data_IF_056942935695
#
_entry.id   IF_056942935695
#
_cell.length_a   1.000
_cell.length_b   1.000
_cell.length_c   1.000
_cell.angle_alpha   90.00
_cell.angle_beta   90.00
_cell.angle_gamma   90.00
#
_symmetry.space_group_name_H-M   'P 1'
#
loop_
_entity.id
_entity.type
_entity.pdbx_description
1 polymer ?
#
# COMPACT_ATOMS: atom_id res chain seq x y z
N UNK A 1 -44.45 18.61 60.82
CA UNK A 1 -43.48 17.45 59.82
C UNK A 1 -42.32 17.94 60.33
N UNK A 2 -41.50 16.88 60.62
CA UNK A 2 -39.98 16.93 61.17
C UNK A 2 -39.39 16.34 59.40
N UNK A 3 -38.62 17.42 59.07
CA UNK A 3 -37.98 17.52 57.98
C UNK A 3 -36.81 16.16 58.20
N UNK A 4 -36.79 15.15 57.77
CA UNK A 4 -35.96 14.33 57.94
C UNK A 4 -34.31 14.60 57.02
N UNK A 5 -33.47 14.71 58.33
CA UNK A 5 -32.17 15.50 57.89
C UNK A 5 -31.43 14.61 56.68
N UNK A 6 -31.52 14.42 55.50
CA UNK A 6 -30.73 13.59 54.40
C UNK A 6 -29.16 13.48 55.08
N UNK A 7 -28.55 12.61 55.42
CA UNK A 7 -27.43 12.18 55.73
C UNK A 7 -26.24 12.08 54.46
N UNK A 8 -26.26 13.51 54.57
CA UNK A 8 -25.26 13.70 53.09
C UNK A 8 -24.06 13.08 53.00
N UNK A 9 -23.34 12.29 53.90
CA UNK A 9 -22.03 11.42 54.65
C UNK A 9 -22.69 10.51 53.44
N UNK A 10 -24.03 9.68 53.88
CA UNK A 10 -23.88 8.45 53.59
C UNK A 10 -24.39 8.07 52.34
N UNK A 11 -24.98 9.30 51.68
CA UNK A 11 -25.49 9.70 50.52
C UNK A 11 -24.46 9.63 49.69
N UNK A 12 -23.73 10.76 49.56
CA UNK A 12 -22.74 10.36 49.09
C UNK A 12 -21.38 9.19 48.97
N UNK A 13 -21.20 8.45 49.81
CA UNK A 13 -20.65 7.41 50.07
C UNK A 13 -21.36 6.63 48.98
N UNK A 14 -23.03 6.24 49.10
CA UNK A 14 -23.34 5.74 48.07
C UNK A 14 -23.49 5.63 46.70
N UNK A 15 -23.46 7.36 46.32
CA UNK A 15 -23.33 7.52 44.65
C UNK A 15 -21.94 7.17 44.69
N UNK A 16 -20.85 7.66 45.23
CA UNK A 16 -19.08 7.07 44.70
C UNK A 16 -19.56 5.80 44.34
N UNK A 17 -19.97 4.31 45.44
CA UNK A 17 -19.82 3.21 45.14
C UNK A 17 -20.53 2.91 44.09
N UNK A 18 -22.15 4.22 43.85
CA UNK A 18 -22.47 3.01 42.78
C UNK A 18 -21.86 3.42 41.26
N UNK A 19 -21.25 4.73 41.09
CA UNK A 19 -20.65 5.35 40.11
C UNK A 19 -19.17 4.57 39.76
N UNK A 20 -18.67 4.11 41.19
CA UNK A 20 -17.23 3.17 40.91
C UNK A 20 -17.82 1.71 40.36
N UNK A 21 -18.85 0.94 41.09
CA UNK A 21 -19.55 -0.02 40.70
C UNK A 21 -19.67 -0.22 38.94
N UNK A 22 -20.72 0.69 38.56
CA UNK A 22 -20.92 1.13 37.66
C UNK A 22 -19.86 1.24 36.18
N UNK A 23 -18.99 1.88 36.64
CA UNK A 23 -18.22 2.48 35.86
C UNK A 23 -16.74 1.34 35.63
N UNK A 24 -16.94 0.07 36.70
CA UNK A 24 -16.30 -1.20 36.29
C UNK A 24 -17.16 -2.02 35.68
N UNK A 25 -18.17 -2.05 35.96
CA UNK A 25 -19.26 -2.89 35.35
C UNK A 25 -19.02 -2.85 33.68
N UNK A 26 -19.27 -1.11 33.54
CA UNK A 26 -18.99 -0.49 32.24
C UNK A 26 -17.71 -1.29 31.38
N UNK A 27 -16.55 -0.92 32.19
CA UNK A 27 -15.28 -1.44 31.24
C UNK A 27 -15.25 -3.01 31.08
N UNK A 28 -15.76 -3.82 32.76
CA UNK A 28 -15.65 -5.08 32.02
C UNK A 28 -16.52 -5.72 30.96
N UNK A 29 -17.42 -4.94 30.51
CA UNK A 29 -18.59 -5.30 29.80
C UNK A 29 -17.50 -4.67 28.00
N UNK A 30 -16.90 -3.52 27.98
CA UNK A 30 -16.66 -2.85 26.83
C UNK A 30 -15.45 -3.58 26.49
N UNK A 31 -14.64 -4.50 27.42
CA UNK A 31 -13.46 -4.94 26.83
C UNK A 31 -13.77 -6.14 25.94
N UNK A 32 -14.45 -7.08 26.38
CA UNK A 32 -14.92 -8.12 25.35
C UNK A 32 -15.55 -7.83 23.87
N UNK A 33 -16.33 -6.82 24.02
CA UNK A 33 -16.84 -6.02 22.87
C UNK A 33 -15.11 -4.84 22.13
N UNK A 34 -14.60 -4.88 22.40
CA UNK A 34 -13.29 -4.43 21.79
C UNK A 34 -12.44 -5.34 21.97
N UNK A 35 -11.69 -5.71 22.36
CA UNK A 35 -11.40 -7.24 21.86
C UNK A 35 -12.20 -8.14 20.61
N UNK A 36 -13.53 -8.12 20.62
CA UNK A 36 -13.88 -8.86 19.32
C UNK A 36 -13.78 -8.25 18.21
N UNK A 37 -13.22 -6.67 18.26
CA UNK A 37 -13.10 -6.33 17.03
C UNK A 37 -11.98 -6.67 16.36
N UNK A 38 -10.87 -6.56 16.83
CA UNK A 38 -9.35 -7.30 16.93
C UNK A 38 -9.66 -8.35 15.70
N UNK A 39 -8.57 -8.46 14.71
CA UNK A 39 -8.18 -9.33 13.88
C UNK A 39 -7.99 -11.00 14.33
N UNK A 40 -8.53 -11.69 13.87
CA UNK A 40 -8.62 -13.54 14.47
C UNK A 40 -7.21 -13.87 14.27
N UNK A 41 -6.45 -14.59 15.16
CA UNK A 41 -5.45 -15.26 14.59
C UNK A 41 -5.31 -15.81 13.20
N UNK A 42 -6.03 -16.47 12.83
CA UNK A 42 -6.28 -16.98 10.95
C UNK A 42 -6.02 -16.04 10.21
N UNK A 43 -7.02 -14.89 11.15
CA UNK A 43 -7.05 -13.75 9.41
C UNK A 43 -5.70 -12.68 9.58
N UNK A 44 -4.60 -12.48 10.92
CA UNK A 44 -3.86 -12.33 11.04
C UNK A 44 -2.87 -13.37 10.06
N UNK A 45 -2.21 -14.32 10.11
CA UNK A 45 -1.76 -15.76 9.61
C UNK A 45 -1.83 -15.32 7.63
N UNK A 46 -3.44 -15.58 7.42
CA UNK A 46 -3.78 -15.12 6.02
C UNK A 46 -3.27 -13.70 5.50
N UNK A 47 -3.38 -12.58 6.54
CA UNK A 47 -2.56 -11.28 5.70
C UNK A 47 -1.30 -11.47 4.78
N UNK A 48 -0.15 -12.48 5.17
CA UNK A 48 0.69 -12.67 4.56
C UNK A 48 0.69 -13.49 3.61
N UNK A 49 1.45 -12.89 2.53
CA UNK A 49 1.71 -14.24 1.28
C UNK A 49 3.09 -14.18 0.98
N UNK A 50 3.47 -15.66 0.70
CA UNK A 50 4.62 -16.01 0.68
C UNK A 50 4.62 -15.93 -1.40
N UNK A 51 5.82 -15.63 -2.04
CA UNK A 51 5.88 -15.54 -3.19
C UNK A 51 7.68 -15.65 -3.86
N UNK A 52 7.54 -16.42 -4.66
CA UNK A 52 9.64 -16.96 -5.13
C UNK A 52 9.23 -16.09 -6.58
N UNK A 53 9.89 -15.16 -6.48
CA UNK A 53 10.16 -13.75 -7.39
C UNK A 53 11.28 -14.66 -8.88
N UNK A 54 11.61 -15.83 -8.24
CA UNK A 54 12.89 -16.27 -9.35
C UNK A 54 12.01 -17.48 -10.64
N UNK A 55 10.40 -17.29 -10.22
CA UNK A 55 9.60 -17.97 -11.11
C UNK A 55 8.82 -17.35 -12.36
N UNK A 56 9.67 -16.18 -11.85
CA UNK A 56 8.99 -14.62 -12.60
C UNK A 56 9.81 -14.48 -14.24
N UNK A 57 9.81 -14.75 -15.50
CA UNK A 57 11.10 -14.47 -16.15
C UNK A 57 11.11 -13.13 -16.15
N UNK A 58 12.56 -12.95 -16.90
CA UNK A 58 13.02 -11.59 -17.24
C UNK A 58 12.13 -10.73 -18.36
N UNK A 59 11.60 -9.47 -17.87
CA UNK A 59 10.19 -8.68 -18.66
C UNK A 59 9.60 -9.05 -18.76
N UNK A 60 8.62 -10.16 -17.63
CA UNK A 60 7.82 -10.61 -17.42
C UNK A 60 6.78 -9.93 -16.10
N UNK A 61 5.57 -9.83 -16.39
CA UNK A 61 4.65 -9.56 -15.56
C UNK A 61 3.76 -10.80 -14.77
N UNK A 62 3.78 -10.75 -13.73
CA UNK A 62 2.70 -11.86 -12.72
C UNK A 62 2.00 -11.12 -12.13
N UNK A 63 0.75 -11.67 -11.61
CA UNK A 63 -0.41 -10.95 -10.66
C UNK A 63 -0.64 -12.38 -10.06
N UNK A 64 -0.38 -11.31 -8.56
CA UNK A 64 -0.55 -12.58 -7.07
C UNK A 64 -2.15 -11.60 -6.33
N UNK A 65 -2.31 -12.48 -5.26
CA UNK A 65 -2.89 -12.12 -4.60
C UNK A 65 -2.29 -12.02 -3.05
N UNK A 66 -3.04 -10.35 -2.71
CA UNK A 66 -2.75 -10.25 -1.04
C UNK A 66 -3.68 -9.19 -0.44
N UNK A 67 -3.82 -9.32 0.47
CA UNK A 67 -5.65 -9.03 1.44
C UNK A 67 -6.67 -8.97 0.18
N UNK A 68 -7.19 -9.72 -0.72
CA UNK A 68 -8.01 -9.39 -1.81
C UNK A 68 -7.61 -8.39 -3.04
N UNK A 69 -6.32 -8.02 -2.19
CA UNK A 69 -6.13 -6.93 -3.62
C UNK A 69 -4.95 -7.58 -4.59
N UNK A 70 -5.09 -7.30 -5.70
CA UNK A 70 -4.04 -7.73 -7.18
C UNK A 70 -2.80 -6.97 -6.48
N UNK A 71 -1.56 -7.97 -7.17
CA UNK A 71 -0.36 -7.21 -6.37
C UNK A 71 0.30 -7.30 -7.59
N UNK A 72 1.23 -6.72 -8.40
CA UNK A 72 2.42 -6.74 -9.78
C UNK A 72 3.55 -7.37 -9.25
N UNK A 73 4.12 -8.57 -9.72
CA UNK A 73 5.53 -8.82 -9.52
C UNK A 73 6.08 -8.41 -11.44
N UNK A 74 7.20 -7.92 -11.08
CA UNK A 74 7.41 -7.72 -12.81
C UNK A 74 9.08 -7.91 -12.65
N UNK A 75 9.89 -8.92 -13.28
CA UNK A 75 10.97 -9.08 -13.39
C UNK A 75 11.91 -8.06 -14.20
N UNK A 76 11.90 -6.93 -14.23
CA UNK A 76 12.58 -6.04 -14.56
C UNK A 76 14.23 -6.97 -15.35
N UNK A 77 13.97 -5.78 -16.97
CA UNK A 77 14.70 -6.23 -17.81
C UNK A 77 16.54 -5.00 -17.67
N UNK A 78 17.49 -5.99 -17.62
CA UNK A 78 18.27 -4.38 -18.00
C UNK A 78 18.16 -3.51 -18.50
N UNK A 79 17.64 -3.17 -19.57
CA UNK A 79 17.11 -2.25 -20.16
C UNK A 79 16.14 -1.34 -20.01
N UNK A 80 15.20 -2.25 -19.32
CA UNK A 80 13.93 -1.54 -18.46
C UNK A 80 14.53 -0.67 -17.18
N UNK A 81 15.48 -1.56 -16.43
CA UNK A 81 16.30 -0.45 -15.34
C UNK A 81 17.18 0.75 -15.99
N UNK A 82 17.38 0.68 -16.90
CA UNK A 82 18.16 1.59 -17.77
C UNK A 82 17.36 2.73 -17.87
N UNK A 83 16.25 2.64 -18.99
CA UNK A 83 14.48 3.35 -19.04
C UNK A 83 13.88 3.93 -17.57
N UNK A 84 14.36 3.70 -16.42
CA UNK A 84 13.76 4.20 -14.71
C UNK A 84 14.34 5.42 -15.15
N UNK A 85 15.98 5.48 -15.46
CA UNK A 85 16.69 6.97 -15.15
C UNK A 85 16.17 8.15 -16.15
N UNK A 86 16.81 9.44 -15.79
CA UNK A 86 16.53 9.97 -17.35
C UNK A 86 15.30 10.90 -17.81
N UNK A 87 14.25 11.04 -17.34
CA UNK A 87 13.22 11.46 -17.33
C UNK A 87 12.29 12.10 -15.77
N UNK A 88 12.95 12.35 -15.10
CA UNK A 88 12.44 12.38 -13.93
C UNK A 88 11.54 13.95 -13.97
N UNK A 89 11.62 15.06 -15.26
CA UNK A 89 10.93 15.65 -15.63
C UNK A 89 9.26 15.49 -15.98
N UNK A 90 9.24 14.31 -16.14
CA UNK A 90 8.17 14.02 -16.78
C UNK A 90 6.93 13.13 -15.65
N UNK A 91 7.70 13.17 -14.36
CA UNK A 91 7.22 12.65 -13.06
C UNK A 91 6.36 13.35 -12.53
N UNK A 92 5.44 13.47 -11.53
CA UNK A 92 4.68 14.41 -10.59
C UNK A 92 5.96 13.82 -9.81
N UNK A 93 6.51 12.93 -8.86
CA UNK A 93 7.10 12.80 -8.00
C UNK A 93 8.10 11.57 -8.21
N UNK A 94 8.83 12.00 -8.68
CA UNK A 94 10.15 11.37 -9.87
C UNK A 94 11.27 10.33 -8.65
N UNK A 95 11.14 11.21 -6.76
CA UNK A 95 11.74 10.57 -5.82
C UNK A 95 10.90 10.25 -4.59
N UNK A 96 9.81 9.92 -5.39
CA UNK A 96 8.41 9.01 -4.48
C UNK A 96 8.52 9.70 -2.62
N UNK A 97 8.78 11.12 -3.06
CA UNK A 97 8.35 12.18 -1.47
C UNK A 97 7.52 12.27 -0.85
N UNK A 98 6.02 11.97 -2.18
CA UNK A 98 4.90 12.08 -1.65
C UNK A 98 4.45 11.49 -0.61
N UNK A 99 4.11 12.18 0.62
CA UNK A 99 3.41 11.60 2.11
C UNK A 99 2.39 10.84 1.50
N UNK A 100 1.65 11.07 0.43
CA UNK A 100 -0.11 10.03 0.90
C UNK A 100 0.60 8.80 0.07
N UNK A 101 1.86 8.71 -0.99
CA UNK A 101 1.87 7.38 -0.88
C UNK A 101 2.37 5.94 -0.11
N UNK A 102 2.05 5.29 0.16
CA UNK A 102 2.26 4.21 1.35
C UNK A 102 3.50 3.69 1.01
N UNK A 103 4.64 4.44 1.16
CA UNK A 103 5.80 4.30 1.56
C UNK A 103 6.45 2.98 2.39
N UNK A 104 7.06 1.96 2.00
CA UNK A 104 7.69 1.32 2.78
C UNK A 104 8.56 1.52 3.38
N UNK A 105 8.84 1.60 4.84
CA UNK A 105 9.66 1.15 5.51
C UNK A 105 11.35 1.27 4.73
N UNK A 106 11.52 0.43 4.21
CA UNK A 106 12.75 0.00 3.95
C UNK A 106 13.31 1.07 2.63
N UNK A 107 12.11 1.86 2.07
CA UNK A 107 12.28 2.78 0.89
C UNK A 107 13.70 4.17 1.72
N UNK A 108 14.81 3.77 2.10
CA UNK A 108 15.38 4.94 2.48
C UNK A 108 16.41 5.42 2.01
N UNK A 109 16.73 4.96 0.64
CA UNK A 109 18.02 5.46 -0.20
C UNK A 109 17.52 5.80 -1.22
N UNK A 110 18.10 6.91 -1.68
CA UNK A 110 17.66 7.44 -3.06
C UNK A 110 17.27 6.15 -4.24
N UNK A 111 18.38 5.32 -4.15
CA UNK A 111 18.10 4.62 -5.27
C UNK A 111 16.81 3.81 -5.05
N UNK A 112 16.49 3.04 -3.76
CA UNK A 112 15.60 2.16 -3.70
C UNK A 112 13.97 3.33 -3.69
N UNK A 113 14.02 4.53 -3.78
CA UNK A 113 12.79 5.63 -3.94
C UNK A 113 12.84 5.54 -5.78
N UNK A 114 13.80 5.48 -6.18
CA UNK A 114 13.76 5.59 -7.53
C UNK A 114 13.19 4.16 -8.22
N UNK A 115 14.00 3.36 -7.73
CA UNK A 115 13.81 1.67 -8.34
C UNK A 115 12.56 1.15 -7.70
N UNK A 116 11.75 2.32 -6.83
CA UNK A 116 10.99 1.94 -5.84
C UNK A 116 11.45 -0.14 -5.38
N UNK A 117 11.88 -0.43 -5.13
CA UNK A 117 12.07 -1.75 -4.60
C UNK A 117 13.39 -2.08 -4.11
N UNK A 118 13.05 -3.10 -3.08
CA UNK A 118 14.33 -3.78 -2.31
C UNK A 118 15.78 -4.12 -3.31
N UNK A 119 15.38 -4.64 -4.49
CA UNK A 119 16.22 -5.62 -5.33
C UNK A 119 16.31 -4.77 -6.33
N UNK A 120 16.75 -4.00 -7.14
CA UNK A 120 16.27 -3.29 -8.78
C UNK A 120 15.87 -3.71 -9.83
N UNK A 121 15.72 -5.22 -9.74
CA UNK A 121 15.59 -6.07 -10.82
C UNK A 121 13.80 -6.96 -10.62
N UNK A 122 13.66 -6.50 -9.48
CA UNK A 122 11.88 -6.87 -8.87
C UNK A 122 10.99 -5.89 -8.50
N UNK A 123 10.19 -5.71 -9.29
CA UNK A 123 9.06 -4.74 -8.79
C UNK A 123 8.14 -4.92 -8.36
N UNK A 124 7.57 -4.82 -6.85
CA UNK A 124 6.34 -5.30 -6.32
C UNK A 124 5.32 -4.15 -6.00
N UNK A 125 4.56 -4.11 -6.78
CA UNK A 125 3.15 -3.39 -6.87
C UNK A 125 1.82 -3.29 -6.26
N UNK A 126 1.46 -2.69 -5.98
CA UNK A 126 -0.43 -2.90 -5.69
C UNK A 126 -1.05 -2.73 -6.98
N UNK A 127 -1.26 -3.81 -7.81
CA UNK A 127 -1.79 -3.44 -9.27
C UNK A 127 -3.15 -2.41 -8.72
N UNK A 128 -3.21 -1.52 -8.79
CA UNK A 128 -4.52 -0.45 -8.40
C UNK A 128 -3.91 1.38 -8.56
N UNK A 129 -4.49 2.02 -9.44
CA UNK A 129 -4.47 3.25 -10.26
C UNK A 129 -4.24 3.93 -9.33
N UNK A 130 -4.08 4.93 -8.57
CA UNK A 130 -4.04 5.67 -7.51
C UNK A 130 -5.46 6.72 -7.62
N UNK A 131 -5.48 7.18 -9.50
CA UNK A 131 -6.93 7.72 -9.22
C UNK A 131 -8.19 6.96 -8.67
N UNK A 132 -8.64 5.79 -9.21
CA UNK A 132 -10.07 5.49 -8.98
C UNK A 132 -10.17 3.89 -8.70
N UNK A 133 -8.88 3.14 -8.45
CA UNK A 133 -8.59 2.16 -8.27
C UNK A 133 -8.29 0.50 -9.35
N UNK A 134 -9.03 1.39 -10.78
CA UNK A 134 -8.94 0.87 -11.68
C UNK A 134 -7.43 -0.46 -12.06
N UNK A 135 -7.35 -1.17 -12.27
CA UNK A 135 -5.58 -1.98 -12.86
C UNK A 135 -5.04 -1.71 -13.63
N UNK A 136 -4.33 -0.94 -14.01
CA UNK A 136 -3.49 -0.33 -15.08
C UNK A 136 -2.53 -1.57 -15.71
N UNK A 137 -2.73 -1.14 -17.09
CA UNK A 137 -2.45 -2.48 -18.53
C UNK A 137 -0.60 -2.17 -18.59
N UNK A 138 0.11 -3.37 -18.18
CA UNK A 138 1.65 -3.24 -18.22
C UNK A 138 1.81 -3.22 -19.39
N UNK A 139 3.06 -1.94 -20.10
CA UNK A 139 3.13 -1.72 -21.31
C UNK A 139 4.54 -1.42 -21.32
N UNK A 140 5.68 -2.70 -21.21
CA UNK A 140 6.99 -2.35 -20.91
C UNK A 140 7.73 -1.91 -22.28
N UNK A 141 7.24 -1.90 -23.00
CA UNK A 141 7.93 -1.47 -24.63
C UNK A 141 8.28 0.65 -24.54
N UNK A 142 9.35 1.20 -24.83
CA UNK A 142 9.34 2.30 -24.95
C UNK A 142 8.74 2.90 -26.30
N UNK A 143 7.99 4.12 -26.19
CA UNK A 143 7.67 5.07 -27.13
C UNK A 143 6.57 4.87 -27.71
N UNK A 144 6.13 5.17 -28.77
CA UNK A 144 4.49 4.64 -29.90
C UNK A 144 4.65 3.72 -30.47
N UNK A 145 5.83 3.40 -30.92
CA UNK A 145 6.03 2.06 -31.56
C UNK A 145 5.33 0.62 -31.66
N UNK A 146 4.68 0.35 -30.20
CA UNK A 146 3.98 -0.89 -30.52
C UNK A 146 2.41 -0.13 -29.73
N UNK A 147 2.45 0.95 -29.04
CA UNK A 147 1.36 1.49 -28.58
C UNK A 147 0.36 2.27 -28.80
N UNK A 148 1.16 2.81 -30.06
CA UNK A 148 0.45 4.14 -31.18
C UNK A 148 0.16 5.55 -30.42
N UNK A 149 -0.63 6.05 -30.91
CA UNK A 149 -0.90 7.53 -29.50
C UNK A 149 -1.46 7.01 -28.37
N UNK A 150 -1.97 6.08 -27.66
CA UNK A 150 -2.38 5.46 -26.46
C UNK A 150 -1.06 5.86 -25.45
N UNK A 151 0.40 6.42 -25.79
CA UNK A 151 0.97 6.60 -25.04
C UNK A 151 1.80 7.76 -25.35
N UNK A 152 2.63 8.51 -24.39
CA UNK A 152 3.34 9.54 -24.64
C UNK A 152 4.33 9.26 -25.64
N UNK A 153 5.11 10.28 -26.62
CA UNK A 153 5.55 10.14 -27.69
C UNK A 153 7.17 9.71 -27.10
N UNK A 154 7.72 10.21 -25.81
CA UNK A 154 8.68 9.89 -25.04
C UNK A 154 8.12 8.59 -23.93
N UNK A 155 7.28 7.88 -24.14
CA UNK A 155 7.16 7.52 -23.14
C UNK A 155 8.43 6.21 -22.71
N UNK A 156 8.70 5.81 -21.32
CA UNK A 156 9.69 4.84 -21.08
C UNK A 156 9.25 3.67 -21.43
N UNK A 157 8.24 3.37 -20.84
CA UNK A 157 7.32 1.96 -20.49
C UNK A 157 6.94 2.38 -19.18
N UNK A 158 6.08 1.30 -19.07
CA UNK A 158 5.19 1.26 -17.45
C UNK A 158 4.12 0.48 -17.53
N UNK A 159 3.24 1.42 -16.89
CA UNK A 159 1.75 1.16 -16.97
C UNK A 159 1.24 2.17 -17.10
N UNK A 160 -0.21 1.68 -18.02
CA UNK A 160 -1.17 2.58 -18.79
C UNK A 160 -2.27 2.46 -18.10
N UNK A 161 -3.42 3.09 -17.11
CA UNK A 161 -4.83 2.80 -16.81
C UNK A 161 -5.61 3.49 -18.25
N UNK A 162 -6.50 2.43 -18.45
CA UNK A 162 -7.53 2.44 -19.55
C UNK A 162 -8.55 3.03 -19.31
N UNK A 163 -9.09 3.49 -17.73
CA UNK A 163 -10.33 4.06 -17.42
C UNK A 163 -10.27 5.91 -18.02
N UNK A 164 -9.00 6.28 -17.73
CA UNK A 164 -9.11 7.52 -17.52
C UNK A 164 -7.69 8.26 -17.81
N UNK A 165 -7.15 7.56 -18.23
CA UNK A 165 -5.38 7.51 -19.33
C UNK A 165 -4.74 7.98 -18.18
N UNK A 166 -4.51 7.43 -16.91
CA UNK A 166 -3.53 7.84 -16.30
C UNK A 166 -1.93 6.68 -16.84
N UNK A 167 -0.97 7.36 -16.49
CA UNK A 167 0.49 6.76 -17.17
C UNK A 167 1.23 6.64 -16.29
N UNK A 168 2.19 5.80 -15.91
CA UNK A 168 2.93 5.09 -14.76
C UNK A 168 4.53 4.90 -15.35
N UNK A 169 5.50 4.71 -15.06
CA UNK A 169 6.85 4.55 -15.68
C UNK A 169 7.00 3.29 -15.16
N UNK A 170 8.79 2.32 -15.26
CA UNK A 170 8.54 1.16 -15.48
C UNK A 170 8.78 1.40 -13.91
N UNK A 171 8.60 1.98 -12.64
CA UNK A 171 8.86 1.64 -11.16
C UNK A 171 7.74 2.07 -10.55
N UNK A 172 6.48 2.39 -11.59
CA UNK A 172 5.16 2.78 -11.21
C UNK A 172 5.16 4.31 -10.77
N UNK A 173 6.13 5.36 -10.94
CA UNK A 173 6.20 6.39 -10.99
C UNK A 173 5.02 7.33 -11.34
N UNK A 174 4.30 8.02 -11.14
CA UNK A 174 2.93 8.92 -12.11
C UNK A 174 3.45 10.10 -12.87
N UNK A 175 3.29 9.92 -14.03
CA UNK A 175 3.84 10.86 -15.47
C UNK A 175 2.97 12.03 -14.65
N UNK A 176 3.61 13.29 -15.45
CA UNK A 176 2.94 14.37 -15.20
C UNK A 176 1.66 14.27 -16.19
N UNK A 177 0.45 15.37 -15.76
CA UNK A 177 -0.71 15.45 -16.57
C UNK A 177 -1.98 14.34 -15.90
N UNK A 178 -1.02 13.01 -15.90
CA UNK A 178 -1.98 11.99 -15.51
C UNK A 178 -2.95 12.49 -14.30
N UNK A 179 -3.99 12.03 -14.97
CA UNK A 179 -5.32 12.05 -13.45
C UNK A 179 -5.26 11.13 -12.02
N UNK A 180 -4.35 10.73 -12.05
CA UNK A 180 -3.70 9.80 -10.51
C UNK A 180 -2.88 11.16 -10.36
N UNK A 181 -3.08 10.84 -8.94
CA UNK A 181 -2.37 11.61 -7.89
C UNK A 181 -0.88 11.52 -7.63
N UNK A 182 -1.00 9.92 -7.16
CA UNK A 182 0.27 9.44 -6.58
C UNK A 182 1.01 8.38 -7.25
N UNK A 183 2.24 7.79 -7.27
CA UNK A 183 2.36 6.97 -7.57
C UNK A 183 2.14 5.08 -7.18
N UNK A 184 1.90 4.35 -8.05
CA UNK A 184 1.53 3.00 -7.56
C UNK A 184 2.02 2.96 -6.33
N UNK A 185 1.15 2.24 -4.87
CA UNK A 185 1.13 1.80 -3.99
C UNK A 185 2.53 0.65 -4.02
N UNK A 186 3.47 0.83 -2.88
CA UNK A 186 4.25 -0.43 -2.87
C UNK A 186 3.60 -0.68 -1.20
N UNK A 187 3.60 -1.98 -0.74
CA UNK A 187 3.41 -2.39 0.23
C UNK A 187 4.10 -2.94 1.00
N UNK A 188 4.29 -2.81 2.35
CA UNK A 188 5.22 -3.63 2.98
C UNK A 188 5.89 -5.07 2.66
N UNK A 189 7.15 -5.59 2.27
CA UNK A 189 7.20 -6.90 1.73
C UNK A 189 9.13 -7.29 2.49
N UNK A 190 9.53 -8.38 2.45
CA UNK A 190 10.64 -8.28 2.77
C UNK A 190 11.20 -9.58 2.21
N UNK A 191 12.70 -10.09 1.93
CA UNK A 191 12.94 -11.26 1.15
C UNK A 191 13.36 -11.89 2.96
N UNK A 192 12.49 -13.27 2.66
CA UNK A 192 12.56 -14.20 3.75
C UNK A 192 13.93 -15.44 2.84
N UNK A 193 14.23 -15.20 2.08
CA UNK A 193 15.25 -16.13 0.77
C UNK A 193 15.88 -15.54 -0.09
N UNK A 194 17.04 -15.47 -1.07
CA UNK A 194 17.24 -14.44 -1.41
C UNK A 194 16.27 -14.79 -2.91
N UNK A 195 15.71 -15.49 -3.22
CA UNK A 195 14.26 -15.88 -4.29
C UNK A 195 13.12 -15.53 -3.81
N UNK A 196 12.85 -15.66 -2.39
CA UNK A 196 11.52 -15.47 -1.94
C UNK A 196 11.34 -14.55 -1.40
N UNK A 197 10.04 -13.65 -1.32
CA UNK A 197 9.33 -12.13 -0.88
C UNK A 197 8.11 -12.91 0.29
N UNK A 198 8.64 -12.40 0.94
CA UNK A 198 7.20 -12.13 2.23
C UNK A 198 6.15 -10.67 2.13
N UNK A 199 5.03 -10.76 1.88
CA UNK A 199 4.66 -9.66 1.62
C UNK A 199 3.29 -9.10 3.00
N UNK A 200 3.22 -8.15 4.35
CA UNK A 200 2.62 -7.81 4.80
C UNK A 200 3.14 -8.39 6.07
#
# INVERSE_FOLDING_TARGET
MQEEKVNLSRRNFLYIAASGLGGIAAGATAVPFIGSMLPAADTLAASKTEFDVSTVAPGQLVVIQWQGKPVFVVHRTADMLKRVKGHDDLLKDPNSEAIDAVQAEWMKTPEQRIYRSIKPDYLILVASCTHLGCIPLFKPSAGRKEWGDSVPEDWPGGWHCPCHGSYYDLSGRVVNGSPAPHNLHVMPYKYISDTTVLIG
#
